data_IF_356243570242
#
_entry.id   IF_356243570242
#
_cell.length_a   1.000
_cell.length_b   1.000
_cell.length_c   1.000
_cell.angle_alpha   90.00
_cell.angle_beta   90.00
_cell.angle_gamma   90.00
#
_symmetry.space_group_name_H-M   'P 1'
#
loop_
_entity.id
_entity.type
_entity.pdbx_description
1 polymer ?
#
# COMPACT_ATOMS: atom_id res chain seq x y z
N UNK A 1 21.82 16.99 10.11
CA UNK A 1 21.74 16.73 11.40
C UNK A 1 21.31 14.85 11.32
N UNK A 2 21.62 14.46 12.08
CA UNK A 2 21.23 12.75 11.79
C UNK A 2 19.71 12.72 12.70
N UNK A 3 19.32 12.22 12.15
CA UNK A 3 17.77 11.36 12.81
C UNK A 3 17.67 11.04 13.71
N UNK A 4 16.40 11.43 14.76
CA UNK A 4 16.24 10.57 15.74
C UNK A 4 15.63 9.25 15.42
N UNK A 5 15.68 8.52 16.72
CA UNK A 5 15.61 7.15 16.67
C UNK A 5 14.12 6.70 16.36
N UNK A 6 13.17 7.75 17.13
CA UNK A 6 11.65 7.84 16.48
C UNK A 6 11.53 8.12 14.82
N UNK A 7 11.98 9.14 14.33
CA UNK A 7 12.03 9.58 13.00
C UNK A 7 12.57 8.39 12.41
N UNK A 8 13.78 7.81 12.33
CA UNK A 8 14.05 6.63 11.82
C UNK A 8 13.43 5.15 11.77
N UNK A 9 12.71 5.36 12.77
CA UNK A 9 11.59 3.94 12.95
C UNK A 9 10.37 4.55 12.13
N UNK A 10 10.21 5.61 12.12
CA UNK A 10 8.66 5.69 11.14
C UNK A 10 9.32 6.21 9.62
N UNK A 11 10.33 6.34 9.68
CA UNK A 11 10.79 6.24 7.90
C UNK A 11 11.30 4.82 7.35
N UNK A 12 10.91 3.73 8.29
CA UNK A 12 11.30 2.14 8.35
C UNK A 12 9.73 1.88 7.83
N UNK A 13 8.92 1.65 8.91
CA UNK A 13 7.37 1.74 8.05
C UNK A 13 7.00 2.25 7.31
N UNK A 14 7.38 3.69 6.94
CA UNK A 14 6.98 4.02 5.75
C UNK A 14 7.81 3.46 4.46
N UNK A 15 8.72 3.11 4.39
CA UNK A 15 9.91 2.05 2.91
C UNK A 15 8.94 0.84 3.75
N UNK A 16 8.88 -0.04 4.52
CA UNK A 16 8.40 -1.58 4.31
C UNK A 16 6.98 -1.15 3.92
N UNK A 17 5.95 -0.11 4.34
CA UNK A 17 4.97 -0.72 3.76
C UNK A 17 4.68 -0.53 2.06
N UNK A 18 5.13 0.64 1.50
CA UNK A 18 5.60 0.67 0.38
C UNK A 18 5.83 -0.78 -0.32
N UNK A 19 7.16 -1.50 -0.01
CA UNK A 19 7.88 -2.55 -0.33
C UNK A 19 6.31 -3.42 -0.52
N UNK A 20 6.05 -3.71 0.63
CA UNK A 20 5.26 -5.15 1.02
C UNK A 20 3.65 -5.02 -0.06
N UNK A 21 3.62 -3.60 -0.27
CA UNK A 21 2.33 -3.04 -0.92
C UNK A 21 2.60 -3.35 -2.21
N UNK A 22 3.60 -3.24 -2.89
CA UNK A 22 4.59 -3.58 -4.45
C UNK A 22 4.28 -5.39 -4.61
N UNK A 23 4.69 -5.86 -3.63
CA UNK A 23 4.97 -6.97 -3.62
C UNK A 23 3.49 -7.78 -3.29
N UNK A 24 2.40 -7.26 -3.14
CA UNK A 24 1.57 -8.12 -2.77
C UNK A 24 0.25 -7.77 -3.99
N UNK A 25 0.75 -6.47 -4.42
CA UNK A 25 0.36 -6.18 -5.96
C UNK A 25 0.63 -7.00 -6.92
N UNK A 26 1.84 -7.82 -6.97
CA UNK A 26 2.50 -8.61 -7.66
C UNK A 26 2.46 -10.32 -7.55
N UNK A 27 1.68 -10.15 -6.24
CA UNK A 27 1.04 -12.05 -6.02
C UNK A 27 1.96 -12.60 -5.92
N UNK A 28 3.40 -12.40 -5.94
CA UNK A 28 4.66 -13.67 -5.75
C UNK A 28 4.96 -13.85 -4.47
N UNK A 29 4.28 -12.74 -3.11
CA UNK A 29 4.76 -13.19 -1.82
C UNK A 29 6.33 -12.89 -1.96
N UNK A 30 7.23 -13.84 -1.06
CA UNK A 30 8.09 -13.47 -0.41
C UNK A 30 9.53 -13.86 -1.81
N UNK A 31 8.64 -14.20 -2.76
CA UNK A 31 9.86 -14.83 -4.20
C UNK A 31 10.18 -13.82 -5.15
N UNK A 32 9.65 -12.98 -4.48
CA UNK A 32 10.25 -11.12 -4.35
C UNK A 32 11.28 -10.88 -3.76
N UNK A 33 12.72 -10.84 -3.94
CA UNK A 33 13.48 -10.36 -2.78
C UNK A 33 13.05 -9.18 -2.30
N UNK A 34 13.45 -8.73 -1.49
CA UNK A 34 12.70 -7.11 -0.61
C UNK A 34 14.51 -6.28 -1.42
N UNK A 35 15.49 -6.78 -1.55
CA UNK A 35 16.49 -6.13 -2.22
C UNK A 35 16.79 -6.17 -3.75
N UNK A 36 16.15 -6.51 -4.01
CA UNK A 36 15.41 -6.82 -6.07
C UNK A 36 15.32 -5.61 -6.08
N UNK A 37 14.64 -5.11 -5.07
CA UNK A 37 13.94 -3.50 -6.34
C UNK A 37 14.00 -2.46 -5.41
N UNK A 38 14.04 -1.35 -5.82
CA UNK A 38 13.82 0.04 -4.94
C UNK A 38 12.46 1.06 -4.86
N UNK A 39 12.43 1.54 -3.95
CA UNK A 39 11.48 2.74 -3.56
C UNK A 39 11.70 4.08 -4.04
N UNK A 40 11.78 4.60 -4.50
CA UNK A 40 12.06 6.04 -4.93
C UNK A 40 11.49 7.00 -5.09
N UNK A 41 11.39 8.27 -4.35
CA UNK A 41 11.00 9.45 -3.97
C UNK A 41 11.35 10.27 -4.95
N UNK A 42 10.26 10.89 -6.01
CA UNK A 42 10.40 11.87 -6.76
C UNK A 42 10.97 13.10 -6.24
N UNK A 43 10.89 13.98 -6.78
CA UNK A 43 11.14 15.80 -6.11
C UNK A 43 9.69 16.18 -6.10
N UNK A 44 8.88 15.70 -7.07
CA UNK A 44 6.97 16.42 -7.43
C UNK A 44 6.01 15.30 -6.38
N UNK A 45 7.15 14.69 -5.20
CA UNK A 45 6.37 13.26 -3.68
C UNK A 45 5.56 12.51 -4.80
N UNK A 46 5.87 12.16 -5.97
CA UNK A 46 5.52 10.79 -6.62
C UNK A 46 6.44 9.62 -6.12
N UNK A 47 5.86 8.25 -6.01
CA UNK A 47 6.76 7.49 -5.02
C UNK A 47 6.51 6.70 -6.55
N UNK A 48 7.58 5.78 -6.59
CA UNK A 48 7.91 5.14 -7.81
C UNK A 48 8.54 3.36 -7.32
N UNK A 49 8.38 2.54 -8.13
CA UNK A 49 9.45 1.31 -8.04
C UNK A 49 10.09 1.15 -9.16
N UNK A 50 11.67 1.11 -8.13
CA UNK A 50 12.60 0.47 -10.07
C UNK A 50 13.04 -0.75 -9.86
N UNK A 51 12.67 -1.78 -10.73
CA UNK A 51 12.83 -2.87 -10.96
C UNK A 51 13.56 -3.44 -11.94
N UNK A 52 14.88 -4.00 -11.92
CA UNK A 52 15.67 -4.22 -13.02
C UNK A 52 16.27 -2.46 -13.95
N UNK A 53 16.29 -1.68 -12.98
CA UNK A 53 16.65 -0.69 -13.34
C UNK A 53 15.60 0.12 -14.55
N UNK A 54 14.47 -0.18 -14.19
CA UNK A 54 13.32 0.55 -14.79
C UNK A 54 12.03 1.19 -14.12
N UNK A 55 12.05 2.58 -14.12
CA UNK A 55 10.60 3.02 -13.80
C UNK A 55 9.56 1.89 -13.68
N UNK A 56 8.82 1.33 -12.65
CA UNK A 56 7.82 0.26 -13.27
C UNK A 56 6.72 1.45 -12.81
N UNK A 57 5.38 1.44 -14.00
CA UNK A 57 4.25 2.21 -13.91
C UNK A 57 3.54 2.27 -12.95
N UNK A 58 4.13 1.54 -11.36
CA UNK A 58 2.47 1.63 -10.19
C UNK A 58 2.76 3.04 -9.55
N UNK A 59 1.90 2.64 -9.53
CA UNK A 59 1.45 4.38 -8.24
C UNK A 59 1.29 3.89 -6.62
N UNK A 60 1.70 4.91 -6.36
CA UNK A 60 1.76 4.91 -4.82
C UNK A 60 1.15 5.81 -4.09
N UNK A 61 0.15 5.70 -2.91
CA UNK A 61 -0.40 6.52 -2.10
C UNK A 61 0.20 5.89 -0.58
N UNK A 62 0.52 7.22 0.43
CA UNK A 62 1.00 6.81 1.36
C UNK A 62 -0.40 7.57 2.15
N UNK A 63 -0.99 6.67 3.53
CA UNK A 63 -2.28 7.13 3.68
C UNK A 63 -2.06 7.04 5.40
N UNK A 64 -2.20 8.34 5.82
CA UNK A 64 -2.89 8.66 7.57
C UNK A 64 -4.33 7.98 8.23
N UNK A 65 -4.52 6.77 8.41
CA UNK A 65 -5.60 6.57 9.03
C UNK A 65 -5.68 6.75 10.30
N UNK A 66 -4.63 5.94 11.15
CA UNK A 66 -4.77 5.75 12.46
C UNK A 66 -3.20 6.24 12.94
N UNK A 67 -2.84 7.01 13.66
CA UNK A 67 -1.97 7.11 15.15
C UNK A 67 -1.36 6.37 14.71
N UNK A 68 -0.30 6.00 14.60
CA UNK A 68 0.97 4.75 15.05
C UNK A 68 1.20 4.10 13.92
N UNK A 69 0.10 3.97 13.06
CA UNK A 69 0.07 2.92 11.64
C UNK A 69 0.72 3.68 10.85
N UNK A 70 1.62 3.11 9.72
CA UNK A 70 1.65 3.32 8.16
C UNK A 70 1.14 2.58 7.30
N UNK A 71 -0.05 3.18 6.43
CA UNK A 71 -0.32 2.40 5.25
C UNK A 71 0.20 3.10 3.92
N UNK A 72 0.29 2.20 2.80
CA UNK A 72 0.69 2.09 1.66
C UNK A 72 0.21 1.23 0.03
N UNK A 73 -0.46 2.01 -0.31
CA UNK A 73 -1.46 1.56 -1.77
C UNK A 73 -0.39 1.09 -2.48
N UNK A 74 -0.82 -0.05 -3.78
CA UNK A 74 0.16 -0.41 -4.77
C UNK A 74 -0.68 -0.32 -5.93
N UNK A 75 -0.92 0.13 -6.90
CA UNK A 75 -1.79 0.30 -7.88
C UNK A 75 -1.26 0.71 -9.48
N UNK A 76 -2.12 0.65 -10.60
CA UNK A 76 -1.77 1.36 -11.70
C UNK A 76 -2.30 2.38 -12.41
N UNK A 77 -3.75 2.49 -11.41
CA UNK A 77 -4.45 3.29 -11.79
C UNK A 77 -4.89 4.76 -11.13
N UNK A 78 -4.84 6.22 -11.97
CA UNK A 78 -5.45 6.96 -10.79
C UNK A 78 -6.36 7.71 -10.39
N UNK A 79 -7.71 6.23 -10.47
CA UNK A 79 -8.85 6.76 -10.52
C UNK A 79 -8.69 6.90 -8.83
N UNK A 80 -9.59 7.71 -8.73
CA UNK A 80 -9.74 8.60 -6.99
C UNK A 80 -10.85 7.43 -6.28
N UNK A 81 -9.98 7.24 -4.82
CA UNK A 81 -10.68 6.10 -4.30
C UNK A 81 -10.91 6.65 -3.12
N UNK A 82 -11.79 6.58 -2.13
CA UNK A 82 -12.28 6.76 -0.62
C UNK A 82 -11.94 5.66 0.08
N UNK A 83 -11.53 5.93 1.51
CA UNK A 83 -11.81 4.93 2.59
C UNK A 83 -13.01 4.64 3.07
N UNK A 84 -13.83 3.59 3.10
CA UNK A 84 -14.78 3.67 4.48
C UNK A 84 -15.08 2.58 5.66
N UNK A 85 -14.64 3.10 6.70
CA UNK A 85 -14.64 2.85 7.79
C UNK A 85 -15.83 1.69 7.96
N UNK A 86 -15.82 0.83 8.07
CA UNK A 86 -17.08 -0.18 8.30
C UNK A 86 -16.93 -0.60 10.10
N UNK A 87 -18.15 -1.24 10.35
CA UNK A 87 -18.20 -2.34 11.59
C UNK A 87 -18.76 -3.27 11.60
N UNK A 88 -18.68 -3.94 11.95
CA UNK A 88 -19.04 -5.63 11.90
C UNK A 88 -20.11 -6.18 11.61
N UNK A 89 -21.11 -5.44 11.72
CA UNK A 89 -22.62 -5.51 11.54
C UNK A 89 -22.72 -5.18 9.98
N UNK A 90 -22.19 -3.75 9.49
CA UNK A 90 -22.10 -3.07 8.12
C UNK A 90 -21.17 -4.37 7.04
N UNK A 91 -20.27 -4.97 7.35
CA UNK A 91 -19.56 -6.23 6.97
C UNK A 91 -20.42 -7.36 6.72
N UNK A 92 -21.04 -7.81 7.82
CA UNK A 92 -22.51 -9.37 8.14
C UNK A 92 -23.06 -8.89 7.13
N UNK A 93 -23.81 -7.84 7.57
CA UNK A 93 -25.46 -7.11 6.07
C UNK A 93 -24.55 -7.33 4.73
N UNK A 94 -23.19 -6.97 4.45
CA UNK A 94 -22.91 -6.67 2.81
C UNK A 94 -22.78 -8.40 2.71
N UNK A 95 -21.99 -9.22 3.24
CA UNK A 95 -21.89 -10.49 3.17
C UNK A 95 -23.42 -10.88 2.96
N UNK A 96 -24.24 -11.03 3.27
CA UNK A 96 -25.80 -11.93 3.67
C UNK A 96 -26.30 -10.95 2.29
N UNK A 97 -26.57 -9.39 1.79
CA UNK A 97 -26.84 -9.10 0.59
C UNK A 97 -25.89 -9.86 -0.98
N UNK A 98 -24.72 -10.44 -0.61
CA UNK A 98 -24.09 -11.35 -1.46
C UNK A 98 -24.81 -12.11 -1.95
N UNK A 99 -25.25 -12.96 -0.64
CA UNK A 99 -25.40 -14.28 -0.82
C UNK A 99 -26.72 -14.49 -1.19
N UNK A 100 -27.93 -13.61 -1.36
CA UNK A 100 -29.04 -13.86 -1.54
C UNK A 100 -29.26 -13.27 -2.89
N UNK A 101 -28.21 -12.92 -3.24
CA UNK A 101 -27.97 -11.81 -5.04
C UNK A 101 -27.83 -13.42 -6.09
N UNK A 102 -27.21 -14.13 -5.37
CA UNK A 102 -26.31 -15.54 -6.29
C UNK A 102 -27.34 -16.46 -5.99
N UNK A 103 -28.46 -16.39 -5.15
CA UNK A 103 -29.64 -17.24 -5.09
C UNK A 103 -30.95 -17.12 -6.06
N UNK A 104 -30.53 -16.13 -7.19
CA UNK A 104 -31.96 -15.84 -7.75
C UNK A 104 -31.32 -15.82 -10.09
#
# INVERSE_FOLDING_TARGET
MRPSKQESLERFYDIWTLKESYIKFNGKGLSIPLDSFTIFFDDDSSIKAIDNNYCTNHIFNQINILPGYKLSICRLNNERFYIKMLNQNEIIDYFLELTEKENI
#
